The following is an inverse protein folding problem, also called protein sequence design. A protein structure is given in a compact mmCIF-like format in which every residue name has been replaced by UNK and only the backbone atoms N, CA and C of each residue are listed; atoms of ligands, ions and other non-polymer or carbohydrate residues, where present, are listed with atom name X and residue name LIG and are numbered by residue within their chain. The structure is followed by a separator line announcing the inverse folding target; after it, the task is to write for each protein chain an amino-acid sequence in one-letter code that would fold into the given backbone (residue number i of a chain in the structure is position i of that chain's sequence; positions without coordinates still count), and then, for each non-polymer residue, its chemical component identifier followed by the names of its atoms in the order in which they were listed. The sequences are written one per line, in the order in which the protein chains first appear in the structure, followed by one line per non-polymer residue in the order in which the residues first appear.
data_IF_503127129859
#
_entry.id   IF_503127129859
#
_cell.length_a   1.000
_cell.length_b   1.000
_cell.length_c   1.000
_cell.angle_alpha   90.00
_cell.angle_beta   90.00
_cell.angle_gamma   90.00
#
_symmetry.space_group_name_H-M   'P 1'
#
loop_
_entity.id
_entity.type
_entity.pdbx_description
1 polymer ?
#
# COMPACT_ATOMS: atom_id res chain seq x y z
N UNK A 1 -1.28 42.05 19.68
CA UNK A 1 -0.58 41.06 19.03
C UNK A 1 -1.38 39.69 18.33
N UNK A 2 -2.02 39.85 17.00
CA UNK A 2 -2.51 38.63 16.45
C UNK A 2 -1.52 37.79 16.35
N UNK A 3 -1.32 36.93 16.68
CA UNK A 3 -0.82 35.48 16.02
C UNK A 3 -1.33 34.90 14.82
N UNK A 4 -0.45 35.26 13.99
CA UNK A 4 -0.90 34.83 11.95
C UNK A 4 -0.49 32.90 12.33
N UNK A 5 -1.68 31.94 12.46
CA UNK A 5 -1.14 30.62 12.45
C UNK A 5 -1.12 30.83 10.75
N UNK A 6 0.34 30.60 10.80
CA UNK A 6 1.13 29.81 9.58
C UNK A 6 0.28 28.43 9.45
N UNK A 7 -0.48 28.90 8.18
CA UNK A 7 -1.33 27.44 7.62
C UNK A 7 -0.49 26.63 7.33
N UNK A 8 0.07 25.61 7.82
CA UNK A 8 1.12 24.85 7.45
C UNK A 8 0.09 24.17 5.71
N UNK A 9 0.64 24.02 4.75
CA UNK A 9 0.15 23.33 3.06
C UNK A 9 0.49 22.25 3.51
N UNK A 10 -0.67 21.60 3.43
CA UNK A 10 -0.28 19.81 2.84
C UNK A 10 0.81 19.57 1.84
N UNK A 11 2.17 18.41 2.40
CA UNK A 11 3.01 18.21 1.59
C UNK A 11 2.60 18.26 0.55
N UNK A 12 2.89 18.93 -0.83
CA UNK A 12 2.93 18.72 -1.45
C UNK A 12 4.05 17.48 -2.22
N UNK A 13 3.47 16.12 -1.82
CA UNK A 13 4.39 14.84 -2.33
C UNK A 13 3.43 14.17 -3.44
N UNK A 14 4.24 13.75 -4.27
CA UNK A 14 3.23 12.36 -5.72
C UNK A 14 3.15 11.50 -4.92
N UNK A 15 1.95 10.92 -5.01
CA UNK A 15 1.20 9.20 -4.73
C UNK A 15 1.84 8.51 -5.42
N UNK A 16 2.91 7.63 -4.68
CA UNK A 16 3.14 6.52 -4.74
C UNK A 16 2.18 5.57 -4.95
N UNK A 17 2.81 4.33 -5.73
CA UNK A 17 1.38 3.02 -6.77
C UNK A 17 2.25 2.27 -6.18
N UNK A 18 1.64 0.88 -5.83
CA UNK A 18 2.27 -0.29 -5.67
C UNK A 18 0.95 -1.14 -6.25
N UNK A 19 1.37 -2.13 -7.44
CA UNK A 19 0.58 -2.95 -7.66
C UNK A 19 0.84 -4.18 -6.93
N UNK A 20 -0.37 -4.98 -6.25
CA UNK A 20 -0.01 -6.29 -5.73
C UNK A 20 -0.64 -7.56 -6.30
N UNK A 21 0.21 -8.78 -5.77
CA UNK A 21 -0.29 -9.90 -6.28
C UNK A 21 -0.21 -10.48 -7.90
N UNK A 22 1.45 -10.03 -8.64
CA UNK A 22 1.48 -9.94 -9.73
C UNK A 22 2.09 -11.83 -9.78
N UNK A 23 1.92 -12.41 -11.09
CA UNK A 23 2.26 -13.77 -10.94
C UNK A 23 2.43 -13.94 -12.53
N UNK A 24 2.47 -13.00 -13.36
CA UNK A 24 3.05 -13.56 -14.92
C UNK A 24 4.03 -12.30 -15.08
N UNK A 25 5.31 -12.80 -15.83
CA UNK A 25 5.94 -11.93 -16.75
C UNK A 25 5.05 -10.73 -17.00
N UNK A 26 3.66 -10.96 -18.14
CA UNK A 26 3.51 -10.09 -19.15
C UNK A 26 2.54 -8.92 -17.73
N UNK A 27 2.31 -9.32 -17.14
CA UNK A 27 1.40 -8.30 -15.70
C UNK A 27 2.97 -7.11 -14.98
N UNK A 28 3.91 -7.91 -14.79
CA UNK A 28 5.26 -6.74 -14.37
C UNK A 28 5.50 -6.06 -15.40
N UNK A 29 5.55 -6.30 -16.57
CA UNK A 29 5.99 -5.44 -18.13
C UNK A 29 4.81 -4.76 -18.36
N UNK A 30 3.70 -4.75 -17.79
CA UNK A 30 2.28 -3.63 -18.10
C UNK A 30 2.13 -2.66 -16.42
N UNK A 31 2.83 -3.19 -15.28
CA UNK A 31 2.82 -2.04 -14.47
C UNK A 31 4.00 -1.34 -14.45
N UNK A 32 5.09 -2.05 -14.83
CA UNK A 32 6.36 -1.39 -15.28
C UNK A 32 6.00 0.07 -15.97
N UNK A 33 5.30 0.05 -17.03
CA UNK A 33 4.97 0.51 -18.42
C UNK A 33 4.07 1.77 -18.21
N UNK A 34 3.16 1.29 -16.73
CA UNK A 34 2.37 2.12 -16.35
C UNK A 34 3.03 3.23 -15.17
N UNK A 35 4.48 2.84 -15.11
CA UNK A 35 4.98 3.79 -14.25
C UNK A 35 4.46 4.07 -12.59
N UNK A 36 4.61 2.02 -12.03
CA UNK A 36 4.71 1.78 -10.36
C UNK A 36 5.35 2.16 -10.34
N UNK A 37 6.08 2.33 -8.87
CA UNK A 37 6.98 2.40 -8.05
C UNK A 37 6.90 1.05 -7.37
N UNK A 38 6.09 0.44 -6.99
CA UNK A 38 6.20 -0.99 -6.23
C UNK A 38 5.48 -2.19 -7.07
N UNK A 39 6.21 -2.93 -6.79
CA UNK A 39 5.45 -4.37 -7.26
C UNK A 39 5.03 -5.51 -6.38
N UNK A 40 3.96 -6.30 -5.94
CA UNK A 40 3.94 -6.91 -4.73
C UNK A 40 4.05 -8.35 -5.14
N UNK A 41 4.66 -9.18 -4.31
CA UNK A 41 4.50 -10.75 -4.91
C UNK A 41 4.21 -11.26 -3.85
N UNK A 42 2.91 -12.30 -3.58
CA UNK A 42 2.02 -12.88 -2.07
C UNK A 42 2.57 -14.62 -1.99
N UNK A 43 3.60 -14.52 -1.14
CA UNK A 43 4.41 -15.42 -0.54
C UNK A 43 2.63 -16.29 0.53
N UNK A 44 2.09 -15.85 0.56
CA UNK A 44 0.86 -16.86 1.14
C UNK A 44 0.19 -17.43 0.70
N UNK A 45 0.76 -19.28 0.44
CA UNK A 45 0.36 -20.21 -0.21
C UNK A 45 -1.70 -20.32 -0.18
N UNK A 46 -2.51 -20.13 0.39
CA UNK A 46 -3.37 -19.90 0.61
C UNK A 46 -4.39 -18.90 -0.47
N UNK A 47 -3.64 -17.92 -1.47
CA UNK A 47 -3.82 -16.73 -1.74
C UNK A 47 -3.71 -17.32 -3.25
N UNK A 48 -5.04 -17.05 -4.48
CA UNK A 48 -5.08 -17.38 -5.45
C UNK A 48 -4.38 -16.67 -6.37
N UNK A 49 -3.30 -15.78 -5.69
CA UNK A 49 -1.96 -14.65 -5.94
C UNK A 49 -0.60 -15.43 -5.37
N UNK A 50 -0.66 -16.38 -5.14
CA UNK A 50 0.78 -16.75 -4.60
C UNK A 50 1.40 -17.20 -5.75
N UNK A 51 2.75 -16.90 -5.36
CA UNK A 51 3.89 -17.06 -6.16
C UNK A 51 5.51 -17.78 -5.38
N UNK A 52 6.06 -18.68 -5.83
CA UNK A 52 6.91 -19.88 -5.01
C UNK A 52 8.16 -18.04 -4.70
N UNK A 53 8.73 -18.56 -4.05
CA UNK A 53 10.20 -17.38 -3.66
C UNK A 53 11.05 -17.31 -4.93
N UNK A 54 11.16 -18.76 -5.87
CA UNK A 54 11.99 -18.46 -7.12
C UNK A 54 11.37 -17.51 -7.87
N UNK A 55 9.77 -18.35 -7.99
CA UNK A 55 8.69 -17.32 -8.99
C UNK A 55 8.90 -15.64 -8.73
N UNK A 56 8.78 -15.69 -7.32
CA UNK A 56 9.48 -13.88 -7.27
C UNK A 56 10.19 -13.22 -7.27
N UNK A 57 11.12 -13.82 -7.31
CA UNK A 57 12.98 -13.82 -7.66
C UNK A 57 12.97 -13.70 -9.16
N UNK A 58 12.74 -14.48 -9.44
CA UNK A 58 12.73 -14.41 -10.97
C UNK A 58 11.67 -12.96 -11.77
N UNK A 59 10.54 -13.01 -11.72
CA UNK A 59 9.64 -12.01 -12.12
C UNK A 59 10.58 -10.63 -11.54
N UNK A 60 11.11 -10.34 -9.98
CA UNK A 60 11.79 -9.09 -9.37
C UNK A 60 13.06 -8.86 -10.45
N UNK A 61 13.42 -10.13 -10.48
CA UNK A 61 15.06 -9.60 -12.08
C UNK A 61 14.50 -8.92 -13.26
N UNK A 62 12.73 -8.48 -13.52
CA UNK A 62 12.65 -8.03 -14.69
C UNK A 62 12.10 -6.28 -13.89
N UNK A 63 12.84 -5.89 -12.83
CA UNK A 63 12.09 -4.47 -12.98
C UNK A 63 13.14 -3.44 -12.99
N UNK A 64 12.93 -2.58 -13.15
CA UNK A 64 14.03 -1.21 -13.61
C UNK A 64 14.66 -0.77 -12.24
N UNK A 65 15.06 -0.21 -11.90
CA UNK A 65 16.28 0.44 -10.76
C UNK A 65 14.77 1.65 -10.96
N UNK A 66 14.71 1.62 -8.98
CA UNK A 66 13.50 2.61 -8.75
C UNK A 66 12.12 2.00 -8.43
N UNK A 67 12.12 0.59 -8.67
CA UNK A 67 10.97 -0.18 -9.06
C UNK A 67 11.25 -1.63 -7.63
N UNK A 68 10.54 -0.87 -6.56
CA UNK A 68 10.86 -2.05 -5.46
C UNK A 68 9.76 -3.32 -5.30
N UNK A 69 10.22 -4.17 -4.92
CA UNK A 69 9.54 -5.35 -5.14
C UNK A 69 9.22 -5.66 -3.55
N UNK A 70 7.95 -5.92 -3.28
CA UNK A 70 7.42 -6.36 -1.91
C UNK A 70 7.00 -8.08 -1.70
N UNK A 71 7.79 -8.43 -0.80
CA UNK A 71 6.75 -9.14 -0.46
C UNK A 71 6.14 -9.60 0.60
N UNK A 72 4.80 -10.45 0.27
CA UNK A 72 3.71 -10.15 1.26
C UNK A 72 3.44 -11.91 2.16
N UNK A 73 3.98 -11.48 3.48
CA UNK A 73 3.40 -12.64 4.24
C UNK A 73 2.45 -12.94 5.03
N UNK A 74 1.73 -13.51 5.40
CA UNK A 74 1.15 -14.00 6.04
C UNK A 74 1.38 -14.89 7.28
N UNK A 75 1.54 -14.52 8.55
CA UNK A 75 1.72 -15.63 10.25
C UNK A 75 2.99 -16.59 9.33
N UNK A 76 3.51 -15.84 9.04
CA UNK A 76 5.19 -16.69 8.38
C UNK A 76 6.23 -17.25 9.61
N UNK A 77 6.79 -17.96 9.43
CA UNK A 77 8.09 -18.19 10.11
C UNK A 77 8.82 -17.16 9.99
N UNK A 78 9.88 -16.41 11.37
CA UNK A 78 10.36 -15.61 10.91
C UNK A 78 12.12 -15.80 9.97
N UNK A 79 12.11 -17.43 9.96
CA UNK A 79 13.73 -17.55 9.57
C UNK A 79 13.25 -17.60 7.80
N UNK A 80 11.93 -18.05 7.58
CA UNK A 80 11.67 -18.48 5.75
C UNK A 80 11.27 -17.15 5.28
N UNK A 81 10.94 -15.85 6.18
CA UNK A 81 10.34 -14.54 5.44
C UNK A 81 12.40 -13.79 5.10
N UNK A 82 13.10 -13.90 6.54
CA UNK A 82 14.16 -13.66 6.12
C UNK A 82 15.19 -14.26 4.90
N UNK A 83 14.83 -15.53 4.67
CA UNK A 83 15.24 -16.16 3.61
C UNK A 83 14.87 -16.03 2.54
N UNK A 84 13.46 -15.64 2.31
CA UNK A 84 12.51 -15.25 0.96
C UNK A 84 13.08 -13.35 0.84
N UNK A 85 13.71 -12.97 1.62
CA UNK A 85 14.03 -11.46 1.50
C UNK A 85 15.42 -11.47 1.02
N UNK A 86 16.12 -12.41 1.74
CA UNK A 86 17.34 -12.21 1.20
C UNK A 86 17.75 -12.68 -0.03
N UNK A 87 16.58 -13.72 -0.72
CA UNK A 87 16.35 -13.83 -2.07
C UNK A 87 16.14 -13.11 -3.22
N UNK A 88 15.81 -12.28 -3.22
CA UNK A 88 14.81 -11.07 -3.62
C UNK A 88 15.45 -9.73 -3.28
N UNK A 89 16.84 -9.38 -4.49
CA UNK A 89 17.59 -8.15 -4.42
C UNK A 89 16.93 -6.39 -4.09
N UNK A 90 16.54 -6.27 -2.47
CA UNK A 90 15.98 -4.69 -2.84
C UNK A 90 14.50 -5.10 -2.38
N UNK A 91 14.23 -6.47 -2.05
CA UNK A 91 12.94 -6.47 -1.57
C UNK A 91 12.34 -5.82 0.12
N UNK A 92 11.33 -5.38 0.17
CA UNK A 92 10.58 -5.13 1.35
C UNK A 92 9.65 -5.93 1.58
N UNK A 93 9.53 -6.15 2.92
CA UNK A 93 8.68 -7.40 3.39
C UNK A 93 7.42 -6.69 3.92
N UNK A 94 6.07 -7.08 3.76
CA UNK A 94 5.06 -6.58 4.34
C UNK A 94 4.32 -7.95 5.01
N UNK A 95 4.04 -7.75 5.82
CA UNK A 95 3.61 -8.23 6.90
C UNK A 95 1.97 -7.89 6.96
N UNK A 96 1.23 -9.04 6.67
CA UNK A 96 -0.34 -9.19 5.98
C UNK A 96 -0.99 -9.59 7.03
N UNK A 97 -0.33 -10.57 8.16
CA UNK A 97 -1.56 -11.53 8.79
C UNK A 97 -1.51 -10.88 10.52
N UNK A 98 -1.62 -11.38 11.30
CA UNK A 98 -1.34 -11.35 12.74
C UNK A 98 -0.18 -10.87 13.61
N UNK A 99 0.75 -11.04 12.59
CA UNK A 99 2.47 -10.71 13.22
C UNK A 99 2.26 -9.44 14.39
N UNK A 100 3.24 -9.80 15.83
CA UNK A 100 3.32 -8.96 16.53
C UNK A 100 4.03 -7.98 16.41
N UNK A 101 4.28 -6.62 16.70
CA UNK A 101 5.64 -5.60 17.03
C UNK A 101 6.94 -6.58 17.19
N UNK A 102 6.99 -7.18 17.60
CA UNK A 102 7.88 -8.11 18.01
C UNK A 102 8.87 -8.95 17.18
N UNK A 103 7.37 -9.73 16.58
CA UNK A 103 8.02 -10.58 15.28
C UNK A 103 8.25 -10.15 14.08
N UNK A 104 7.52 -8.74 13.70
CA UNK A 104 7.91 -8.19 12.60
C UNK A 104 9.10 -7.39 12.69
N UNK A 105 9.64 -7.02 13.82
CA UNK A 105 11.27 -6.58 14.55
C UNK A 105 12.33 -8.00 14.01
N UNK A 106 12.14 -8.93 14.71
CA UNK A 106 12.96 -9.68 14.46
C UNK A 106 12.88 -10.37 12.90
N UNK A 107 11.75 -10.61 12.02
CA UNK A 107 11.80 -10.66 10.82
C UNK A 107 12.30 -9.96 9.78
N UNK A 108 12.69 -8.48 10.00
CA UNK A 108 12.95 -7.70 9.22
C UNK A 108 14.78 -7.30 10.21
N UNK A 109 14.96 -8.35 10.49
CA UNK A 109 16.64 -8.27 10.84
C UNK A 109 16.75 -7.37 11.77
N UNK A 110 16.10 -7.15 13.14
CA UNK A 110 16.05 -6.08 13.82
C UNK A 110 15.90 -4.69 13.48
N UNK A 111 14.91 -4.40 12.17
CA UNK A 111 15.20 -3.14 11.71
C UNK A 111 16.21 -2.76 10.42
N UNK A 112 16.80 -3.34 10.17
CA UNK A 112 17.95 -3.61 8.79
C UNK A 112 17.38 -3.55 7.90
N UNK A 113 16.32 -3.97 7.51
CA UNK A 113 15.39 -4.08 6.36
C UNK A 113 13.85 -3.82 6.66
N UNK A 114 13.57 -2.63 5.93
CA UNK A 114 12.61 -1.66 5.82
C UNK A 114 11.74 -2.69 5.47
N UNK A 115 10.36 -2.69 6.03
CA UNK A 115 8.67 -3.57 6.14
C UNK A 115 7.77 -2.65 6.15
N UNK A 116 6.41 -2.79 5.46
CA UNK A 116 5.43 -2.66 5.79
C UNK A 116 4.44 -3.30 6.73
N UNK A 117 3.39 -2.89 7.49
CA UNK A 117 2.65 -3.57 8.38
C UNK A 117 1.54 -3.21 7.93
N UNK A 118 0.51 -4.13 7.50
CA UNK A 118 -0.92 -4.05 7.63
C UNK A 118 -2.19 -4.06 8.74
N UNK A 119 -3.08 -2.50 8.38
CA UNK A 119 -3.63 -2.71 9.48
C UNK A 119 -4.81 -2.95 8.80
N UNK A 120 -5.60 -4.33 9.20
CA UNK A 120 -6.86 -4.98 9.14
C UNK A 120 -8.44 -4.23 9.16
N UNK A 121 -8.65 -3.36 8.60
CA UNK A 121 -9.78 -2.06 9.76
C UNK A 121 -11.09 -2.83 9.15
N UNK A 122 -11.72 -3.06 10.28
CA UNK A 122 -12.97 -3.61 10.54
C UNK A 122 -13.82 -3.29 9.30
N UNK A 123 -15.04 -4.09 8.52
CA UNK A 123 -15.99 -2.84 7.71
C UNK A 123 -17.12 -2.57 8.69
N UNK A 124 -18.08 -1.51 8.14
CA UNK A 124 -18.95 -1.44 8.78
C UNK A 124 -18.77 -0.60 10.10
N UNK A 125 -20.19 -0.63 11.42
CA UNK A 125 -19.87 -0.36 12.69
C UNK A 125 -18.53 -0.41 13.24
N UNK A 126 -17.90 -1.89 13.29
CA UNK A 126 -17.19 -2.52 14.01
C UNK A 126 -15.76 -1.86 13.82
N UNK A 127 -15.23 -0.99 12.70
CA UNK A 127 -14.29 -0.13 12.13
C UNK A 127 -14.19 1.53 12.55
N UNK A 128 -15.56 1.43 13.76
CA UNK A 128 -15.57 2.77 14.47
C UNK A 128 -14.53 2.86 15.83
N UNK A 129 -14.48 1.25 16.31
CA UNK A 129 -14.11 1.35 17.19
C UNK A 129 -12.31 0.40 16.92
N UNK A 130 -11.42 0.82 15.53
CA UNK A 130 -10.45 0.26 15.22
C UNK A 130 -9.31 1.93 15.90
N UNK A 131 -8.86 1.23 16.62
CA UNK A 131 -7.44 2.21 16.94
C UNK A 131 -6.36 2.52 16.13
N UNK A 132 -6.13 3.06 14.81
CA UNK A 132 -5.31 3.32 14.16
C UNK A 132 -3.96 3.68 14.63
N UNK A 133 -4.66 4.72 15.73
CA UNK A 133 -3.11 5.71 16.51
C UNK A 133 -2.42 5.06 17.42
N UNK A 134 -2.86 3.95 18.11
CA UNK A 134 -2.43 3.13 18.90
C UNK A 134 -1.36 1.75 17.93
N UNK A 135 -2.15 1.42 16.55
CA UNK A 135 -2.14 0.38 15.94
C UNK A 135 -0.38 0.83 15.05
N UNK A 136 -0.49 2.41 15.22
CA UNK A 136 0.70 3.20 14.05
C UNK A 136 1.69 3.61 15.48
N UNK A 137 1.66 3.36 16.39
CA UNK A 137 2.55 3.42 17.82
C UNK A 137 3.33 2.37 17.98
N UNK A 138 2.38 1.10 18.09
CA UNK A 138 2.59 -0.07 18.16
C UNK A 138 3.64 -0.73 17.51
N UNK A 139 3.38 -0.72 15.88
CA UNK A 139 4.22 -0.45 14.69
C UNK A 139 5.36 0.46 14.46
N UNK A 140 5.47 1.41 15.54
CA UNK A 140 6.04 2.48 14.66
C UNK A 140 7.30 2.63 14.20
N UNK A 141 8.03 1.09 13.88
CA UNK A 141 9.07 0.75 13.52
C UNK A 141 9.08 0.24 12.10
N UNK A 142 8.05 0.26 11.74
CA UNK A 142 7.21 -0.37 9.99
C UNK A 142 7.46 1.01 9.52
N UNK A 143 8.04 0.80 8.17
CA UNK A 143 8.77 2.29 7.15
C UNK A 143 7.06 2.66 7.09
N UNK A 144 5.92 1.86 6.79
CA UNK A 144 4.68 2.47 6.75
C UNK A 144 3.89 1.35 7.14
N UNK A 145 2.50 2.30 7.91
CA UNK A 145 1.23 1.39 7.77
C UNK A 145 0.33 1.19 6.17
N UNK A 146 0.45 -0.03 6.18
CA UNK A 146 -1.00 -0.33 4.88
C UNK A 146 -2.51 -0.69 5.49
N UNK A 147 -3.56 0.14 5.36
CA UNK A 147 -5.12 0.05 5.56
C UNK A 147 -5.15 -0.71 4.51
N UNK A 148 -5.59 -1.44 5.19
CA UNK A 148 -6.69 -2.85 3.78
C UNK A 148 -8.19 -3.14 5.13
N UNK A 149 -8.93 -3.22 4.07
CA UNK A 149 -10.53 -3.52 4.30
C UNK A 149 -10.25 -5.36 5.07
N UNK A 150 -10.77 -5.40 6.51
CA UNK A 150 -10.68 -6.63 7.09
C UNK A 150 -11.95 -7.32 6.14
N UNK A 151 -11.54 -8.72 5.58
CA UNK A 151 -12.17 -9.12 5.16
C UNK A 151 -12.00 -11.05 5.61
N UNK A 152 -13.13 -12.03 5.54
CA UNK A 152 -12.87 -13.39 5.40
C UNK A 152 -11.32 -13.93 4.67
N UNK A 153 -10.11 -14.55 5.31
CA UNK A 153 -8.67 -14.39 5.39
C UNK A 153 -7.92 -12.91 4.64
N UNK A 154 -6.88 -13.25 3.69
CA UNK A 154 -5.84 -12.39 4.26
C UNK A 154 -5.64 -11.37 2.94
N UNK A 155 -6.52 -10.59 3.17
CA UNK A 155 -6.66 -9.66 1.83
C UNK A 155 -7.26 -9.72 0.52
N UNK A 156 -7.78 -8.66 -0.44
CA UNK A 156 -8.24 -9.19 -1.52
C UNK A 156 -9.61 -9.20 -1.87
N UNK A 157 -10.60 -9.13 -0.73
CA UNK A 157 -12.22 -9.25 -0.88
C UNK A 157 -12.80 -8.23 -2.06
N UNK A 158 -12.02 -6.32 -2.57
CA UNK A 158 -12.61 -6.04 -3.72
C UNK A 158 -13.32 -4.83 -2.48
N UNK A 159 -13.54 -4.59 -0.80
CA UNK A 159 -14.57 -3.66 -0.16
C UNK A 159 -13.63 -2.50 -0.08
N UNK A 160 -13.92 -1.41 -0.11
CA UNK A 160 -13.26 -0.44 1.15
C UNK A 160 -14.24 -0.18 2.25
N UNK A 161 -12.96 -0.10 3.26
CA UNK A 161 -13.63 0.66 4.37
C UNK A 161 -13.76 2.14 4.16
N UNK A 162 -14.78 2.63 4.86
CA UNK A 162 -15.07 4.03 5.52
C UNK A 162 -13.60 4.97 6.02
N UNK A 163 -13.47 5.78 4.42
CA UNK A 163 -11.85 6.40 4.99
C UNK A 163 -12.59 7.36 6.36
N UNK A 164 -13.33 7.97 6.46
CA UNK A 164 -13.78 9.50 6.87
C UNK A 164 -13.77 8.92 8.65
N UNK A 165 -13.30 7.78 8.83
CA UNK A 165 -12.94 7.21 10.23
C UNK A 165 -11.80 7.40 10.43
N UNK A 166 -11.02 7.53 9.22
CA UNK A 166 -9.69 7.74 10.12
C UNK A 166 -9.73 9.01 11.00
N UNK A 167 -8.32 9.00 12.38
CA UNK A 167 -8.07 10.00 12.41
C UNK A 167 -7.60 11.35 11.47
N UNK A 168 -7.70 12.39 12.41
CA UNK A 168 -7.18 13.29 11.58
C UNK A 168 -5.97 13.94 11.20
N UNK A 169 -4.89 13.19 12.09
CA UNK A 169 -3.44 13.21 11.80
C UNK A 169 -3.08 11.81 12.29
N UNK A 170 -2.70 11.42 11.18
CA UNK A 170 -2.02 9.83 11.53
C UNK A 170 -0.52 9.90 11.49
N UNK A 171 0.60 10.55 12.82
CA UNK A 171 2.03 10.59 12.49
C UNK A 171 2.76 9.26 11.71
N UNK A 172 2.03 9.01 10.64
CA UNK A 172 2.79 7.52 9.54
C UNK A 172 3.08 8.15 8.33
N UNK A 173 3.56 7.27 7.63
CA UNK A 173 3.74 6.96 6.41
C UNK A 173 2.33 6.07 6.03
N UNK A 174 1.64 6.33 5.04
CA UNK A 174 0.46 5.64 4.25
C UNK A 174 0.22 5.03 3.70
N UNK A 175 -0.07 3.73 3.27
CA UNK A 175 -0.36 3.02 2.35
C UNK A 175 -2.15 2.78 2.13
N UNK A 176 -2.65 3.14 1.31
CA UNK A 176 -4.09 3.06 1.10
C UNK A 176 -4.17 2.07 0.39
N UNK A 177 -4.95 0.97 0.79
CA UNK A 177 -5.51 -0.53 0.30
C UNK A 177 -6.79 -0.37 0.75
N UNK A 178 -7.40 -1.67 0.13
CA UNK A 178 -8.95 -2.82 0.56
C UNK A 178 -10.30 -2.00 -0.36
N UNK A 179 -10.23 -2.53 -1.80
CA UNK A 179 -11.14 -2.10 -2.62
C UNK A 179 -11.17 -1.13 -3.22
N UNK A 180 -9.80 -0.55 -3.97
CA UNK A 180 -9.61 0.60 -4.40
C UNK A 180 -9.54 -0.15 -6.03
N UNK A 181 -10.36 1.08 -7.07
CA UNK A 181 -10.24 1.27 -8.33
C UNK A 181 -9.95 2.26 -9.04
N UNK A 182 -9.74 2.80 -10.37
CA UNK A 182 -9.80 4.15 -10.33
C UNK A 182 -10.93 4.76 -10.54
N UNK A 183 -12.26 4.20 -10.33
CA UNK A 183 -13.36 4.90 -10.24
C UNK A 183 -12.97 5.25 -8.54
N UNK A 184 -12.23 5.10 -7.71
CA UNK A 184 -12.85 5.47 -6.07
C UNK A 184 -11.15 6.12 -5.83
N UNK A 185 -10.09 5.81 -5.98
CA UNK A 185 -8.81 6.15 -5.56
C UNK A 185 -8.88 7.39 -5.66
N UNK A 186 -9.33 8.35 -6.32
CA UNK A 186 -9.22 9.94 -6.31
C UNK A 186 -9.94 10.52 -4.95
N UNK A 187 -11.04 9.89 -4.60
CA UNK A 187 -11.77 10.29 -3.68
C UNK A 187 -10.84 9.50 -2.30
N UNK A 188 -10.51 8.61 -2.00
CA UNK A 188 -9.08 8.22 -1.29
C UNK A 188 -8.45 8.72 -1.28
N UNK A 189 -7.42 8.98 -2.29
CA UNK A 189 -6.54 10.42 -1.87
C UNK A 189 -6.76 11.35 -1.32
N UNK A 190 -7.75 11.93 -1.95
CA UNK A 190 -8.21 13.00 -1.37
C UNK A 190 -8.59 13.57 0.64
N UNK A 191 -9.05 12.22 0.69
CA UNK A 191 -10.13 11.94 2.42
C UNK A 191 -8.55 11.62 2.82
N UNK A 192 -7.36 10.91 2.30
CA UNK A 192 -6.59 9.99 3.29
C UNK A 192 -5.19 11.18 3.51
N UNK A 193 -4.81 11.30 2.43
CA UNK A 193 -3.80 12.55 2.01
C UNK A 193 -3.51 13.42 3.43
N UNK A 194 -4.63 14.21 3.97
CA UNK A 194 -4.29 14.89 4.74
C UNK A 194 -3.95 14.72 6.18
N UNK A 195 -4.56 13.54 6.22
CA UNK A 195 -4.23 12.73 7.63
C UNK A 195 -2.83 12.01 7.69
N UNK A 196 -1.68 12.09 6.93
CA UNK A 196 -0.45 11.11 7.29
C UNK A 196 0.48 12.09 6.91
N UNK A 197 1.57 11.50 7.13
CA UNK A 197 2.95 12.16 6.21
C UNK A 197 2.94 12.24 4.57
N UNK A 198 2.90 10.91 4.05
CA UNK A 198 2.74 10.50 2.98
C UNK A 198 2.00 9.68 2.68
N UNK A 199 1.50 9.62 1.26
CA UNK A 199 0.52 8.81 0.90
C UNK A 199 1.11 7.93 -0.55
N UNK A 200 0.98 6.85 -0.24
CA UNK A 200 0.55 5.41 -0.87
C UNK A 200 -0.44 4.87 -1.14
N UNK A 201 -0.90 4.35 -2.50
CA UNK A 201 -1.84 3.26 -2.95
C UNK A 201 -1.27 2.23 -3.15
N UNK A 202 -1.89 0.76 -2.84
CA UNK A 202 -1.67 -0.09 -3.10
C UNK A 202 -3.03 -0.87 -3.91
N UNK A 203 -2.80 -1.76 -5.02
CA UNK A 203 -3.87 -2.23 -5.37
C UNK A 203 -3.46 -3.70 -6.00
N UNK A 204 -4.87 -4.60 -5.72
CA UNK A 204 -4.72 -6.24 -6.25
C UNK A 204 -6.07 -6.27 -7.28
N UNK A 205 -7.20 -6.22 -6.68
CA UNK A 205 -8.05 -7.18 -7.48
C UNK A 205 -8.86 -6.42 -8.03
N UNK A 206 -8.58 -4.92 -8.01
CA UNK A 206 -9.42 -3.77 -9.16
C UNK A 206 -8.85 -3.82 -10.09
N UNK A 207 -7.65 -4.10 -10.19
CA UNK A 207 -6.78 -3.98 -12.02
C UNK A 207 -7.08 -5.79 -12.32
N UNK A 208 -7.48 -6.27 -11.43
CA UNK A 208 -7.48 -7.93 -12.16
C UNK A 208 -8.28 -7.79 -13.24
N UNK A 209 -8.52 -9.17 -14.57
CA UNK A 209 -9.47 -9.66 -15.61
C UNK A 209 -10.68 -10.03 -14.76
N UNK A 210 -11.77 -9.53 -14.84
CA UNK A 210 -13.03 -10.33 -14.05
C UNK A 210 -12.89 -11.78 -14.06
N UNK A 211 -13.41 -12.13 -12.90
CA UNK A 211 -13.54 -13.81 -13.25
C UNK A 211 -12.10 -14.46 -12.84
N UNK A 212 -10.54 -13.58 -13.01
CA UNK A 212 -9.37 -14.29 -13.06
C UNK A 212 -8.63 -13.56 -12.22
N UNK A 213 -8.96 -14.35 -10.78
CA UNK A 213 -7.67 -14.07 -9.87
C UNK A 213 -6.63 -14.46 -9.55
N UNK A 214 -5.80 -13.49 -9.92
CA UNK A 214 -4.44 -13.11 -9.68
C UNK A 214 -3.82 -12.62 -11.71
N UNK A 215 -4.96 -12.88 -12.47
CA UNK A 215 -4.43 -12.15 -13.69
C UNK A 215 -4.76 -10.41 -13.66
N UNK A 216 -3.63 -9.62 -14.41
CA UNK A 216 -3.97 -8.42 -14.55
C UNK A 216 -4.35 -7.82 -15.68
N UNK A 217 -5.32 -7.00 -15.70
CA UNK A 217 -5.38 -6.14 -16.87
C UNK A 217 -5.04 -5.03 -16.99
N UNK A 218 -3.88 -5.07 -18.21
CA UNK A 218 -3.13 -3.90 -18.27
C UNK A 218 -3.57 -2.61 -18.43
N UNK A 219 -4.83 -2.40 -19.25
CA UNK A 219 -5.88 -1.04 -19.42
C UNK A 219 -6.14 -0.48 -18.00
N UNK A 220 -6.66 -1.77 -16.93
CA UNK A 220 -7.36 -1.28 -15.73
C UNK A 220 -5.87 -0.40 -15.00
N UNK A 221 -4.55 -1.20 -14.95
CA UNK A 221 -3.41 -0.64 -14.60
C UNK A 221 -3.11 0.68 -14.69
N UNK A 222 -3.17 0.99 -16.55
CA UNK A 222 -2.94 2.28 -16.77
C UNK A 222 -3.92 2.84 -16.22
N UNK A 223 -5.64 3.05 -16.11
CA UNK A 223 -6.60 3.48 -15.92
C UNK A 223 -6.74 4.13 -14.56
N UNK A 224 -5.88 3.28 -13.52
CA UNK A 224 -5.43 3.47 -12.22
C UNK A 224 -4.22 4.28 -12.05
N UNK A 225 -3.49 3.99 -12.61
CA UNK A 225 -2.38 4.90 -12.40
C UNK A 225 -2.72 6.48 -12.61
N UNK A 226 -3.21 6.48 -14.26
CA UNK A 226 -3.72 7.77 -14.67
C UNK A 226 -4.61 8.45 -13.52
N UNK A 227 -5.82 7.41 -12.55
CA UNK A 227 -6.57 8.05 -12.00
C UNK A 227 -5.82 9.27 -10.47
N UNK A 228 -4.67 8.14 -10.66
CA UNK A 228 -4.09 8.63 -9.10
C UNK A 228 -3.24 9.91 -9.20
N UNK A 229 -2.40 10.15 -10.91
CA UNK A 229 -2.07 11.15 -11.26
C UNK A 229 -3.10 12.29 -11.16
N UNK A 230 -4.08 11.78 -11.94
CA UNK A 230 -5.35 13.26 -12.18
C UNK A 230 -5.35 13.58 -10.04
N UNK A 231 -5.42 12.89 -9.48
CA UNK A 231 -5.74 13.27 -7.97
C UNK A 231 -4.41 14.17 -7.68
N UNK A 232 -3.23 14.03 -7.66
CA UNK A 232 -1.89 14.43 -7.42
C UNK A 232 -2.19 15.94 -7.71
N UNK A 233 -2.79 16.09 -9.47
CA UNK A 233 -3.08 17.13 -9.92
C UNK A 233 -4.09 18.28 -9.55
N UNK A 234 -4.94 17.66 -9.15
CA UNK A 234 -5.95 18.52 -8.55
C UNK A 234 -5.43 18.90 -7.48
N UNK A 235 -5.04 17.87 -6.14
CA UNK A 235 -4.50 18.55 -4.93
C UNK A 235 -3.63 19.78 -5.13
N UNK A 236 -2.29 19.70 -5.86
CA UNK A 236 -1.89 20.95 -6.31
C UNK A 236 -2.35 22.05 -6.72
N UNK A 237 -3.00 22.05 -7.58
CA UNK A 237 -3.71 23.20 -8.25
C UNK A 237 -4.70 23.63 -6.93
N UNK A 238 -5.50 22.87 -6.10
CA UNK A 238 -6.08 23.59 -4.91
C UNK A 238 -5.24 24.01 -4.17
N UNK A 239 -3.82 23.42 -3.60
CA UNK A 239 -2.91 24.04 -2.82
C UNK A 239 -2.41 25.55 -3.79
N UNK A 240 -2.28 25.46 -4.74
CA UNK A 240 -1.83 26.73 -5.30
C UNK A 240 -3.04 28.03 -5.74
N UNK A 241 -4.18 27.36 -5.49
CA UNK A 241 -5.26 28.27 -5.58
C UNK A 241 -5.05 29.19 -3.99
N UNK A 242 -5.59 28.33 -2.84
CA UNK A 242 -5.57 28.85 -1.68
C UNK A 242 -3.92 29.61 -1.43
N UNK A 243 -2.97 29.71 -1.72
CA UNK A 243 -1.88 30.17 -1.76
C UNK A 243 -2.18 31.73 -2.45
N UNK A 244 -2.86 32.07 -3.16
CA UNK A 244 -3.30 33.19 -4.24
C UNK A 244 -4.42 34.24 -3.30
N UNK A 245 -5.52 33.38 -2.77
CA UNK A 245 -5.97 34.27 -2.14
C UNK A 245 -5.76 34.83 -0.61
N UNK A 246 -5.71 36.09 -0.73
CA UNK A 246 -5.18 36.99 0.68
C UNK A 246 -6.08 36.62 1.82
#
# INVERSE_FOLDING_TARGET
MTQTTARVLPSLHRTRIKICGLTRESDVDAAVTAGVDAIGFVLYEKSPRHVSVQRAAELARRLPPFVTPVLLFVNQETSKIIAACASVAGAIAQFHGDESPAECWLASEQGKRPYLRAARIPLGDAGVGFDLLKFAQDYSQAQAILLDAQVDGYGGGGHAFNWSLLPPNVNAHLVLSGGLTAANVIDGITQVRPRCKTLSVDISSGVEVPGQKGIKDPEKIHAFVAAVRRADQQLETLATQACKTP
#
